data_IF_495021470334
#
_entry.id   IF_495021470334
#
_cell.length_a   1.000
_cell.length_b   1.000
_cell.length_c   1.000
_cell.angle_alpha   90.00
_cell.angle_beta   90.00
_cell.angle_gamma   90.00
#
_symmetry.space_group_name_H-M   'P 1'
#
loop_
_entity.id
_entity.type
_entity.pdbx_description
1 polymer ?
#
# COMPACT_ATOMS: atom_id res chain seq x y z
N UNK A 1 -7.07 -13.82 0.57
CA UNK A 1 -6.77 -12.85 1.78
C UNK A 1 -5.83 -11.75 0.56
N UNK A 2 -4.22 -12.53 0.00
CA UNK A 2 -3.41 -12.24 -0.59
C UNK A 2 -3.87 -12.01 -2.13
N UNK A 3 -4.76 -12.48 -2.44
CA UNK A 3 -5.11 -11.40 -4.11
C UNK A 3 -6.21 -11.16 -4.10
N UNK A 4 -6.88 -10.56 -2.59
CA UNK A 4 -7.42 -9.47 -2.64
C UNK A 4 -6.54 -8.40 -2.36
N UNK A 5 -5.64 -8.32 -1.93
CA UNK A 5 -4.99 -7.00 -1.74
C UNK A 5 -3.88 -6.97 -3.12
N UNK A 6 -3.57 -7.84 -3.97
CA UNK A 6 -2.44 -7.47 -4.61
C UNK A 6 -3.39 -6.92 -5.94
N UNK A 7 -4.82 -7.40 -5.96
CA UNK A 7 -6.11 -6.31 -6.87
C UNK A 7 -6.49 -5.01 -6.85
N UNK A 8 -6.31 -5.07 -5.13
CA UNK A 8 -6.06 -3.57 -4.54
C UNK A 8 -5.14 -2.65 -4.29
N UNK A 9 -4.06 -3.07 -4.65
CA UNK A 9 -2.91 -2.47 -4.28
C UNK A 9 -2.35 -2.10 -5.73
N UNK A 10 -2.92 -2.72 -6.72
CA UNK A 10 -2.39 -2.05 -7.97
C UNK A 10 -3.35 -1.13 -8.78
N UNK A 11 -4.35 -0.68 -8.64
CA UNK A 11 -5.11 0.43 -8.35
C UNK A 11 -4.53 1.96 -8.27
N UNK A 12 -4.17 2.20 -7.24
CA UNK A 12 -3.12 3.14 -6.55
C UNK A 12 -2.10 3.38 -7.17
N UNK A 13 -1.52 2.22 -7.46
CA UNK A 13 -0.37 2.13 -8.68
C UNK A 13 0.16 2.83 -9.64
N UNK A 14 -1.11 2.15 -10.22
CA UNK A 14 -1.52 2.25 -11.76
C UNK A 14 -1.90 4.16 -11.85
N UNK A 15 -2.79 4.10 -10.98
CA UNK A 15 -3.42 5.30 -10.84
C UNK A 15 -2.94 6.95 -10.64
N UNK A 16 -1.68 6.68 -9.74
CA UNK A 16 -0.81 7.61 -9.32
C UNK A 16 0.43 7.72 -10.50
N UNK A 17 0.74 7.06 -10.99
CA UNK A 17 1.31 6.50 -12.48
C UNK A 17 0.99 7.44 -13.91
N UNK A 18 -0.07 6.98 -14.02
CA UNK A 18 -0.97 7.57 -15.09
C UNK A 18 -1.93 8.94 -14.88
N UNK A 19 -2.56 9.25 -13.82
CA UNK A 19 -3.25 10.11 -13.63
C UNK A 19 -2.61 12.04 -13.74
N UNK A 20 -1.35 12.18 -12.80
CA UNK A 20 -0.48 13.05 -13.33
C UNK A 20 -0.19 13.59 -14.40
N UNK A 21 0.01 12.27 -15.64
CA UNK A 21 0.96 12.64 -17.01
C UNK A 21 -0.67 12.64 -17.80
N UNK A 22 -1.86 12.15 -17.54
CA UNK A 22 -2.88 12.47 -18.18
C UNK A 22 -3.50 14.07 -17.84
N UNK A 23 -3.44 14.45 -17.04
CA UNK A 23 -3.86 15.82 -16.68
C UNK A 23 -2.46 17.33 -16.85
N UNK A 24 -1.29 16.56 -17.58
CA UNK A 24 -0.55 17.34 -18.10
C UNK A 24 0.74 17.68 -16.85
N UNK A 25 1.04 16.97 -15.07
CA UNK A 25 1.48 17.23 -14.71
C UNK A 25 2.65 15.94 -14.97
N UNK A 26 3.83 16.49 -14.43
CA UNK A 26 4.78 15.65 -14.25
C UNK A 26 4.69 14.03 -13.78
N UNK A 27 5.89 13.36 -14.29
CA UNK A 27 5.53 11.90 -13.27
C UNK A 27 6.16 12.03 -11.63
N UNK A 28 4.73 11.31 -11.74
CA UNK A 28 5.62 11.27 -9.68
C UNK A 28 6.08 10.01 -9.88
N UNK A 29 5.15 8.77 -10.13
CA UNK A 29 5.63 7.42 -9.98
C UNK A 29 6.85 6.88 -11.14
N UNK A 30 8.11 7.36 -11.03
CA UNK A 30 9.04 6.87 -11.72
C UNK A 30 8.69 5.36 -12.12
N UNK A 31 9.60 4.59 -13.04
CA UNK A 31 9.52 3.59 -13.74
C UNK A 31 10.54 2.47 -11.93
N UNK A 32 11.16 3.30 -11.70
CA UNK A 32 12.35 3.15 -10.73
C UNK A 32 11.33 2.92 -9.43
N UNK A 33 10.91 4.06 -8.75
CA UNK A 33 10.05 3.50 -7.99
C UNK A 33 8.79 2.73 -7.91
N UNK A 34 8.45 2.43 -9.26
CA UNK A 34 7.29 1.55 -9.47
C UNK A 34 8.20 0.13 -9.21
N UNK A 35 9.24 -0.19 -9.85
CA UNK A 35 10.20 -1.55 -9.52
C UNK A 35 10.19 -1.63 -8.55
N UNK A 36 10.85 -0.75 -7.66
CA UNK A 36 10.80 -0.76 -5.91
C UNK A 36 9.91 -1.48 -5.22
N UNK A 37 8.44 -0.36 -5.29
CA UNK A 37 7.13 -1.19 -5.07
C UNK A 37 6.99 -2.80 -5.14
N UNK A 38 7.40 -2.61 -6.19
CA UNK A 38 6.47 -4.25 -6.78
C UNK A 38 7.59 -5.33 -6.13
N UNK A 39 9.06 -4.73 -6.29
CA UNK A 39 9.58 -5.70 -5.91
C UNK A 39 10.51 -6.39 -4.56
N UNK A 40 10.16 -5.33 -3.69
CA UNK A 40 10.67 -5.01 -2.33
C UNK A 40 9.52 -4.95 -1.61
N UNK A 41 8.43 -4.11 -1.44
CA UNK A 41 7.07 -3.60 -0.71
C UNK A 41 6.09 -4.40 -0.96
N UNK A 42 5.70 -5.10 -1.97
CA UNK A 42 4.55 -5.83 -2.44
C UNK A 42 5.08 -7.07 -1.48
N UNK A 43 5.71 -7.82 -2.50
CA UNK A 43 6.23 -9.14 -1.84
C UNK A 43 6.37 -9.50 -0.35
N UNK A 44 7.17 -7.98 0.44
CA UNK A 44 7.27 -8.16 1.71
C UNK A 44 5.82 -8.50 2.58
N UNK A 45 4.71 -7.16 1.88
CA UNK A 45 3.57 -7.06 2.43
C UNK A 45 2.76 -8.70 2.26
N UNK A 46 2.83 -9.10 0.94
CA UNK A 46 2.38 -10.40 0.57
C UNK A 46 2.48 -11.50 1.71
N UNK A 47 4.04 -12.44 1.37
CA UNK A 47 4.39 -12.13 2.57
C UNK A 47 3.71 -12.66 4.00
N UNK A 48 3.22 -11.30 4.60
CA UNK A 48 2.55 -11.28 5.66
C UNK A 48 1.05 -11.89 5.84
N UNK A 49 0.34 -11.91 4.32
CA UNK A 49 -0.80 -12.06 4.53
C UNK A 49 -0.94 -13.92 3.89
N UNK A 50 0.57 -14.60 3.67
CA UNK A 50 0.46 -15.87 3.27
C UNK A 50 0.79 -16.75 4.46
N UNK A 51 1.92 -15.98 5.86
CA UNK A 51 2.05 -16.54 6.66
C UNK A 51 0.65 -16.63 7.93
N UNK A 52 -0.46 -16.20 7.30
CA UNK A 52 -1.57 -15.79 8.53
C UNK A 52 -2.21 -17.37 8.73
N UNK A 53 -2.48 -18.00 10.06
CA UNK A 53 -3.16 -18.75 10.18
C UNK A 53 -4.67 -19.28 9.73
N UNK A 54 -5.04 -19.93 9.29
CA UNK A 54 -6.26 -20.21 8.61
C UNK A 54 -7.49 -19.87 9.97
N UNK A 55 -8.11 -19.49 9.07
CA UNK A 55 -9.66 -19.16 10.12
C UNK A 55 -9.95 -20.18 10.42
N UNK A 56 -10.49 -20.14 12.10
CA UNK A 56 -10.73 -21.50 13.06
C UNK A 56 -11.89 -22.27 12.12
N UNK A 57 -12.75 -21.79 11.58
CA UNK A 57 -13.92 -22.50 10.94
C UNK A 57 -13.85 -23.14 9.43
N UNK A 58 -12.55 -23.03 9.01
CA UNK A 58 -12.30 -23.97 7.67
C UNK A 58 -12.21 -24.72 7.55
N UNK A 59 -11.92 -25.57 8.86
CA UNK A 59 -12.30 -27.13 9.00
C UNK A 59 -13.47 -27.62 8.86
N UNK A 60 -14.47 -26.77 9.29
CA UNK A 60 -16.33 -27.17 9.40
C UNK A 60 -16.66 -26.28 8.31
N UNK A 61 -16.43 -25.83 7.07
CA UNK A 61 -17.28 -25.61 5.59
C UNK A 61 -17.11 -26.56 5.21
N UNK A 62 -18.05 -27.14 4.27
CA UNK A 62 -18.07 -28.03 3.31
C UNK A 62 -17.01 -27.17 2.23
N UNK A 63 -16.14 -28.57 1.27
CA UNK A 63 -15.14 -28.13 0.90
C UNK A 63 -15.49 -27.53 -0.63
N UNK A 64 -15.18 -26.52 -1.26
CA UNK A 64 -15.62 -25.54 -2.26
C UNK A 64 -16.00 -26.29 -3.38
N UNK A 65 -16.69 -26.04 -4.54
CA UNK A 65 -17.31 -26.56 -5.70
C UNK A 65 -16.22 -26.40 -6.60
N UNK A 66 -15.92 -27.46 -7.08
CA UNK A 66 -15.13 -27.50 -8.15
C UNK A 66 -15.29 -26.20 -9.26
N UNK A 67 -16.73 -26.23 -9.97
CA UNK A 67 -16.55 -25.11 -10.69
C UNK A 67 -17.01 -23.65 -10.41
N UNK A 68 -16.85 -23.25 -8.75
CA UNK A 68 -17.07 -22.18 -8.30
C UNK A 68 -15.70 -20.95 -8.90
N UNK A 69 -15.45 -20.59 -9.14
CA UNK A 69 -14.27 -19.40 -9.55
C UNK A 69 -13.26 -19.12 -8.71
N UNK A 70 -11.75 -19.05 -8.66
CA UNK A 70 -11.19 -18.61 -7.65
C UNK A 70 -11.31 -17.44 -7.40
N UNK A 71 -11.60 -16.33 -8.07
CA UNK A 71 -11.94 -14.81 -7.91
C UNK A 71 -13.68 -14.99 -8.10
N UNK A 72 -14.05 -14.77 -6.82
CA UNK A 72 -15.94 -14.38 -6.98
C UNK A 72 -16.00 -12.87 -6.96
N UNK A 73 -16.87 -12.77 -7.66
CA UNK A 73 -17.54 -11.39 -8.38
C UNK A 73 -17.29 -10.19 -7.02
N UNK A 74 -17.66 -10.84 -5.58
CA UNK A 74 -17.55 -10.08 -4.50
C UNK A 74 -16.50 -9.72 -4.47
N UNK A 75 -15.22 -10.73 -4.17
CA UNK A 75 -14.30 -10.55 -3.89
C UNK A 75 -13.31 -9.62 -4.95
N UNK A 76 -13.68 -9.61 -6.16
CA UNK A 76 -13.13 -8.73 -7.17
C UNK A 76 -13.85 -6.94 -7.05
N UNK A 77 -14.99 -6.79 -6.59
CA UNK A 77 -15.54 -5.93 -6.39
C UNK A 77 -15.06 -4.85 -5.19
N UNK A 78 -15.13 -6.01 -3.90
CA UNK A 78 -14.66 -5.25 -2.67
C UNK A 78 -12.93 -4.83 -2.94
N UNK A 79 -12.01 -5.41 -3.72
CA UNK A 79 -10.63 -5.39 -4.06
C UNK A 79 -10.74 -3.41 -4.78
N UNK A 80 -11.65 -3.86 -5.97
CA UNK A 80 -11.68 -2.37 -6.72
C UNK A 80 -12.00 -1.64 -5.71
N UNK A 81 -13.07 -1.59 -5.07
CA UNK A 81 -13.73 -0.34 -4.05
C UNK A 81 -12.17 0.13 -3.11
N UNK A 82 -11.76 -1.10 -2.28
CA UNK A 82 -10.50 -0.83 -1.58
C UNK A 82 -9.46 0.31 -2.22
N UNK A 83 -9.24 -0.48 -3.57
CA UNK A 83 -7.77 -0.01 -4.79
C UNK A 83 -8.44 1.60 -4.78
N UNK A 84 -9.73 1.94 -5.16
CA UNK A 84 -10.09 3.00 -5.39
C UNK A 84 -10.38 4.26 -4.65
N UNK A 85 -10.68 3.95 -3.23
CA UNK A 85 -10.19 4.53 -2.05
C UNK A 85 -9.24 4.84 -1.98
N UNK A 86 -8.20 3.69 -1.72
CA UNK A 86 -6.67 4.16 -1.99
C UNK A 86 -6.39 4.97 -3.01
N UNK A 87 -6.90 4.82 -3.63
CA UNK A 87 -5.99 5.78 -5.04
C UNK A 87 -7.09 7.46 -5.15
N UNK A 88 -7.94 7.29 -4.27
CA UNK A 88 -8.69 8.74 -4.21
C UNK A 88 -7.89 9.17 -2.67
N UNK A 89 -7.36 8.74 -2.00
CA UNK A 89 -6.55 9.00 -0.73
C UNK A 89 -5.19 9.79 -1.62
N UNK A 90 -4.33 8.41 -1.71
CA UNK A 90 -2.85 9.09 -2.08
C UNK A 90 -3.39 10.04 -3.14
N UNK A 91 -3.97 10.08 -4.38
CA UNK A 91 -4.49 11.69 -5.09
C UNK A 91 -4.24 12.86 -4.58
N UNK A 92 -5.59 12.89 -3.50
CA UNK A 92 -6.04 13.78 -2.49
C UNK A 92 -4.63 14.60 -1.95
N UNK A 93 -3.55 13.45 -1.49
CA UNK A 93 -2.27 13.61 -1.09
C UNK A 93 -1.29 14.35 -1.94
N UNK A 94 -1.49 13.77 -2.47
CA UNK A 94 -0.91 14.23 -4.29
C UNK A 94 -0.88 15.65 -4.64
N UNK A 95 -2.24 16.25 -4.79
CA UNK A 95 -2.84 17.08 -4.97
C UNK A 95 -2.78 18.66 -3.53
N UNK A 96 -2.85 17.70 -2.76
CA UNK A 96 -2.59 18.85 -1.17
C UNK A 96 -0.71 19.26 -1.07
N UNK A 97 -0.13 17.98 -1.47
CA UNK A 97 1.31 18.39 -1.74
C UNK A 97 1.64 19.53 -2.64
N UNK A 98 1.32 19.57 -3.48
CA UNK A 98 1.17 20.00 -5.19
C UNK A 98 0.65 21.44 -5.07
N UNK A 99 -0.36 21.80 -4.21
CA UNK A 99 -1.22 23.12 -4.30
C UNK A 99 -0.36 23.95 -3.12
N UNK A 100 0.19 23.09 -1.96
CA UNK A 100 1.33 23.89 -0.89
C UNK A 100 2.68 24.66 -1.95
N UNK A 101 2.45 24.33 -3.05
CA UNK A 101 3.69 24.51 -3.84
C UNK A 101 5.54 24.02 -3.78
N UNK A 102 4.97 22.56 -2.86
CA UNK A 102 6.29 21.79 -2.35
C UNK A 102 7.14 21.91 -4.00
N UNK A 103 8.37 21.92 -3.93
CA UNK A 103 8.92 21.10 -5.08
C UNK A 103 8.63 19.97 -5.35
N UNK A 104 8.80 19.56 -6.72
CA UNK A 104 8.15 17.91 -7.25
C UNK A 104 9.18 16.85 -6.81
N UNK A 105 10.11 16.94 -6.20
CA UNK A 105 10.93 15.66 -5.20
C UNK A 105 10.53 15.85 -4.68
N UNK A 106 10.02 16.94 -3.37
CA UNK A 106 9.17 16.30 -2.13
C UNK A 106 7.75 15.87 -2.15
N UNK A 107 6.99 16.63 -3.02
CA UNK A 107 5.52 16.06 -3.44
C UNK A 107 5.75 14.37 -4.21
N UNK A 108 6.57 13.98 -4.69
CA UNK A 108 7.11 13.03 -4.92
C UNK A 108 7.32 12.03 -3.96
N UNK A 109 8.21 12.05 -2.85
CA UNK A 109 8.47 11.79 -1.56
C UNK A 109 7.19 11.48 -0.91
N UNK A 110 6.29 12.69 -0.52
CA UNK A 110 5.01 12.64 -0.17
C UNK A 110 4.15 11.86 -0.31
N UNK A 111 4.29 11.80 -1.92
CA UNK A 111 2.82 10.72 -2.66
C UNK A 111 3.65 8.92 -2.66
N UNK A 112 5.28 8.67 -2.36
CA UNK A 112 5.46 7.69 -2.61
C UNK A 112 4.98 6.77 -0.52
N UNK A 113 5.45 8.00 0.25
CA UNK A 113 5.21 7.41 1.62
C UNK A 113 4.01 7.35 1.70
N UNK A 114 3.00 8.23 1.02
CA UNK A 114 1.52 7.86 1.44
C UNK A 114 0.80 6.55 0.43
N UNK A 115 1.59 6.53 -0.74
CA UNK A 115 0.98 4.56 -1.00
C UNK A 115 1.61 3.57 -0.29
N UNK A 116 2.73 3.66 -0.15
CA UNK A 116 3.92 2.69 0.99
C UNK A 116 3.25 2.46 2.55
N UNK A 117 2.48 3.78 2.73
CA UNK A 117 1.80 3.82 3.58
C UNK A 117 0.08 2.88 3.71
N UNK A 118 -0.51 3.08 2.69
CA UNK A 118 -1.49 2.78 2.18
C UNK A 118 -1.46 1.32 1.38
N UNK A 119 -0.27 0.76 1.51
CA UNK A 119 -0.30 -0.40 0.96
C UNK A 119 -0.26 -0.68 2.21
N UNK A 120 0.76 -0.78 3.40
CA UNK A 120 0.78 -1.31 4.52
C UNK A 120 -0.94 -1.34 5.69
N UNK A 121 -1.67 -0.31 5.38
CA UNK A 121 -3.10 -0.19 5.61
C UNK A 121 -3.95 -1.24 4.72
N UNK A 122 -3.94 -1.56 3.66
CA UNK A 122 -4.59 -2.55 2.91
C UNK A 122 -4.25 -4.16 3.20
N UNK A 123 -2.91 -4.33 3.83
CA UNK A 123 -2.35 -5.59 4.38
C UNK A 123 -3.27 -6.11 5.96
N UNK A 124 -3.39 -5.06 6.55
CA UNK A 124 -4.76 -4.77 7.63
C UNK A 124 -5.38 -5.15 7.44
N UNK A 125 -6.31 -4.11 6.89
CA UNK A 125 -7.74 -4.50 5.89
C UNK A 125 -8.18 -5.70 5.41
N UNK A 126 -6.80 -6.70 4.24
CA UNK A 126 -7.55 -7.25 3.93
C UNK A 126 -6.56 -9.25 5.01
N UNK A 127 -6.43 -8.84 6.08
CA UNK A 127 -6.12 -9.80 7.41
C UNK A 127 -6.96 -10.52 7.52
N UNK A 128 -8.19 -9.87 7.70
CA UNK A 128 -9.28 -10.59 8.20
C UNK A 128 -10.63 -10.15 7.37
N UNK A 129 -11.15 -10.86 7.29
CA UNK A 129 -12.65 -10.14 6.27
C UNK A 129 -13.52 -10.33 7.64
N UNK A 130 -13.34 -10.62 8.77
CA UNK A 130 -14.81 -10.81 9.93
C UNK A 130 -13.89 -10.63 11.29
N UNK A 131 -12.71 -10.53 11.71
CA UNK A 131 -12.56 -9.85 12.90
C UNK A 131 -12.24 -8.01 13.00
N UNK A 132 -12.66 -7.31 14.14
CA UNK A 132 -12.23 -6.22 13.90
C UNK A 132 -10.85 -5.87 13.81
N UNK A 133 -10.48 -4.46 13.45
CA UNK A 133 -8.98 -4.23 14.16
C UNK A 133 -8.52 -4.27 15.29
N UNK A 134 -9.19 -4.25 16.47
CA UNK A 134 -8.89 -4.57 17.47
C UNK A 134 -8.63 -6.16 18.32
N UNK A 135 -9.29 -7.23 17.42
CA UNK A 135 -8.84 -8.25 17.38
C UNK A 135 -8.34 -8.80 16.56
N UNK A 136 -7.58 -7.68 15.49
CA UNK A 136 -7.00 -9.01 14.90
C UNK A 136 -5.74 -8.03 15.23
N UNK A 137 -5.19 -7.36 15.71
CA UNK A 137 -4.06 -6.50 16.38
C UNK A 137 -3.85 -7.41 18.01
N UNK A 138 -5.00 -8.09 18.46
CA UNK A 138 -4.78 -8.81 19.91
C UNK A 138 -4.11 -10.45 19.34
N UNK A 139 -3.96 -10.46 18.12
CA UNK A 139 -3.70 -12.09 17.84
C UNK A 139 -2.03 -11.96 17.66
N UNK A 140 -1.17 -13.36 18.64
CA UNK A 140 0.10 -12.70 17.80
C UNK A 140 0.47 -13.78 16.36
N UNK A 141 0.89 -12.80 15.69
CA UNK A 141 1.67 -12.74 14.34
C UNK A 141 2.87 -12.08 14.21
N UNK A 142 3.76 -12.91 14.42
CA UNK A 142 5.16 -12.76 13.95
C UNK A 142 5.93 -12.31 12.70
N UNK A 143 5.21 -12.95 11.73
CA UNK A 143 5.17 -12.25 10.46
C UNK A 143 4.59 -11.18 10.18
N UNK A 144 3.66 -10.82 10.52
CA UNK A 144 3.18 -9.63 10.54
C UNK A 144 4.37 -8.11 11.01
N UNK A 145 5.01 -8.30 12.21
CA UNK A 145 5.54 -7.71 12.40
C UNK A 145 7.17 -7.33 12.19
N UNK A 146 7.26 -8.54 11.84
CA UNK A 146 8.64 -8.85 10.89
C UNK A 146 8.08 -8.01 9.69
N UNK A 147 7.38 -8.33 9.20
CA UNK A 147 7.11 -7.45 7.33
C UNK A 147 7.40 -5.74 7.65
N UNK A 148 6.07 -5.14 8.86
CA UNK A 148 5.60 -4.35 9.35
C UNK A 148 7.51 -3.06 9.42
N UNK A 149 8.14 -3.84 10.32
CA UNK A 149 9.30 -3.60 10.84
C UNK A 149 10.37 -3.80 9.67
N UNK A 150 10.14 -4.44 8.54
CA UNK A 150 10.90 -4.62 7.26
C UNK A 150 10.75 -3.63 6.16
N UNK A 151 9.43 -3.35 6.29
CA UNK A 151 9.06 -2.04 5.32
C UNK A 151 9.31 -1.12 5.84
N UNK A 152 8.88 -0.67 7.00
CA UNK A 152 9.37 0.79 7.83
C UNK A 152 10.75 0.57 8.02
N UNK A 153 11.59 -0.23 8.16
CA UNK A 153 12.95 0.03 8.36
C UNK A 153 13.82 0.39 6.77
N UNK A 154 13.03 -0.56 5.29
CA UNK A 154 12.98 -0.12 4.23
C UNK A 154 13.15 1.25 4.01
N UNK A 155 11.91 1.84 4.16
CA UNK A 155 11.45 3.16 3.99
C UNK A 155 12.57 3.96 4.57
N UNK A 156 12.50 4.35 5.94
CA UNK A 156 13.15 4.90 6.76
C UNK A 156 14.74 5.06 6.38
N UNK A 157 15.52 3.88 5.62
CA UNK A 157 16.91 4.04 5.13
C UNK A 157 16.99 4.79 4.35
N UNK A 158 15.81 4.47 3.51
CA UNK A 158 15.66 4.96 1.85
C UNK A 158 15.50 6.70 1.77
N UNK A 159 14.62 7.23 2.94
CA UNK A 159 14.26 8.45 3.36
C UNK A 159 15.29 8.84 3.90
N UNK A 160 16.14 8.46 4.47
CA UNK A 160 17.18 9.00 5.68
C UNK A 160 18.09 9.15 4.44
N UNK A 161 18.63 8.12 3.65
CA UNK A 161 20.19 8.10 2.73
C UNK A 161 19.92 9.05 1.55
N UNK A 162 20.78 10.24 2.21
CA UNK A 162 20.77 10.90 0.91
C UNK A 162 21.56 10.86 -0.78
N UNK A 163 22.22 9.25 -1.03
CA UNK A 163 22.05 8.98 -2.27
C UNK A 163 21.05 8.02 -2.58
N UNK A 164 20.46 7.53 -1.72
CA UNK A 164 18.86 6.39 -1.76
C UNK A 164 17.98 7.24 -2.88
N UNK A 165 17.73 8.42 -1.97
CA UNK A 165 16.90 9.46 -2.30
C UNK A 165 17.27 10.21 -3.67
N UNK A 166 18.30 10.94 -3.73
CA UNK A 166 18.66 11.37 -4.84
C UNK A 166 18.78 10.21 -6.40
N UNK A 167 18.99 8.80 -6.40
CA UNK A 167 18.87 7.99 -6.63
C UNK A 167 17.67 7.51 -7.60
N UNK A 168 16.63 7.79 -6.69
CA UNK A 168 15.49 7.22 -6.53
C UNK A 168 14.41 8.53 -7.16
N UNK A 169 15.26 9.65 -7.29
CA UNK A 169 14.33 11.39 -7.26
C UNK A 169 13.55 11.32 -6.95
N UNK A 170 13.48 11.19 -5.16
CA UNK A 170 12.93 11.78 -3.80
C UNK A 170 13.83 12.90 -3.37
N UNK A 171 12.74 13.89 -2.65
CA UNK A 171 13.16 14.96 -1.89
C UNK A 171 13.79 14.93 -0.76
N UNK A 172 13.87 15.73 0.02
CA UNK A 172 13.93 15.70 1.60
C UNK A 172 12.72 15.90 2.15
N UNK A 173 11.88 14.88 2.47
CA UNK A 173 10.65 15.16 3.74
C UNK A 173 11.29 15.70 4.90
N UNK A 174 10.57 17.13 5.06
CA UNK A 174 10.52 17.91 6.19
C UNK A 174 9.32 16.60 7.26
N UNK A 175 9.00 17.16 8.54
CA UNK A 175 8.20 16.55 9.32
C UNK A 175 6.90 16.23 8.80
N UNK A 176 6.44 17.61 8.38
CA UNK A 176 4.81 18.12 7.76
C UNK A 176 4.88 17.12 6.78
N UNK A 177 5.90 16.55 5.78
CA UNK A 177 5.78 15.75 4.63
C UNK A 177 6.01 14.35 4.85
N UNK A 178 7.06 14.29 5.66
CA UNK A 178 6.35 12.86 6.64
C UNK A 178 4.66 12.68 7.09
N UNK A 179 4.64 13.59 7.89
CA UNK A 179 3.19 13.39 8.93
C UNK A 179 1.89 13.17 7.69
N UNK A 180 1.90 14.19 6.30
CA UNK A 180 1.18 13.94 5.64
C UNK A 180 1.08 12.49 4.85
N UNK A 181 2.32 11.91 4.70
CA UNK A 181 1.89 10.92 4.08
C UNK A 181 1.71 10.01 4.77
N UNK A 182 1.91 9.60 6.06
CA UNK A 182 1.93 8.78 6.89
C UNK A 182 0.69 9.12 7.11
N UNK A 183 -0.22 10.14 7.63
CA UNK A 183 -1.53 10.02 7.61
C UNK A 183 -2.24 9.68 6.79
N UNK A 184 -2.25 9.13 5.40
CA UNK A 184 -3.31 8.94 4.59
C UNK A 184 -3.26 7.47 5.04
N UNK A 185 -2.50 6.52 5.71
CA UNK A 185 -2.80 5.40 5.93
C UNK A 185 -3.11 4.88 7.35
N UNK A 186 -4.19 6.45 8.23
CA UNK A 186 -5.12 6.16 8.76
C UNK A 186 -6.51 6.61 8.82
N UNK A 187 -6.36 6.66 7.38
CA UNK A 187 -8.05 7.48 6.72
C UNK A 187 -8.82 6.37 5.96
#
# INVERSE_FOLDING_TARGET
>A
KAMGYILAIHLPIAGLALLPVLLGGPLILTPLLIAFLELIIDPACSIVLEAQRAEQNVMQRPPRHPANPLFSRALASWSILQGTLALLIVTAVYLFATRKGLPQEDVRSVAFVALAGMNLALVFVNRSFRASLRETLGEPNTPLWWGLALVVGILTVLLAWPAARTFLGLGALEFEGLALGLAAAFV
#
